data_IF_828998089650
#
_entry.id   IF_828998089650
#
_cell.length_a   1.000
_cell.length_b   1.000
_cell.length_c   1.000
_cell.angle_alpha   90.00
_cell.angle_beta   90.00
_cell.angle_gamma   90.00
#
_symmetry.space_group_name_H-M   'P 1'
#
loop_
_entity.id
_entity.type
_entity.pdbx_description
1 polymer ?
#
# COMPACT_ATOMS: atom_id res chain seq x y z
N UNK A 1 -18.78 -1.93 -13.16
CA UNK A 1 -18.36 -1.78 -12.22
C UNK A 1 -17.61 -0.64 -11.39
N UNK A 2 -17.61 -0.17 -10.38
CA UNK A 2 -16.77 1.08 -9.41
C UNK A 2 -15.69 0.88 -9.28
N UNK A 3 -14.92 1.75 -9.78
CA UNK A 3 -13.74 1.64 -9.34
C UNK A 3 -13.02 1.66 -8.08
N UNK A 4 -12.08 0.71 -7.76
CA UNK A 4 -12.10 0.53 -5.90
C UNK A 4 -10.59 0.62 -5.85
N UNK A 5 -10.00 1.26 -4.81
CA UNK A 5 -8.49 1.20 -4.05
C UNK A 5 -8.32 0.40 -2.81
N UNK A 6 -7.63 -0.13 -3.17
CA UNK A 6 -6.86 -0.68 -1.79
C UNK A 6 -5.46 0.21 -1.06
N UNK A 7 -5.60 0.42 0.17
CA UNK A 7 -4.39 0.27 0.17
C UNK A 7 -3.84 -0.23 1.86
N UNK A 8 -2.66 -0.74 1.34
CA UNK A 8 -1.61 -1.59 2.00
C UNK A 8 -1.31 -1.05 2.68
N UNK A 9 -1.22 -0.70 4.12
CA UNK A 9 -0.19 0.31 4.84
C UNK A 9 0.19 0.06 6.43
N UNK A 10 0.59 0.04 7.03
CA UNK A 10 1.02 -0.16 8.45
C UNK A 10 1.09 0.92 9.45
N UNK A 11 0.62 1.17 10.85
CA UNK A 11 1.36 2.45 11.26
C UNK A 11 1.97 1.63 12.50
N UNK A 12 2.78 1.87 13.41
CA UNK A 12 2.77 1.39 14.56
C UNK A 12 4.09 2.31 15.42
N UNK A 13 4.66 1.60 16.68
CA UNK A 13 5.62 2.45 17.62
C UNK A 13 6.78 1.21 17.39
N UNK A 14 7.25 0.99 16.33
CA UNK A 14 8.23 0.16 15.95
C UNK A 14 9.27 0.84 15.42
N UNK A 15 10.38 0.71 15.46
CA UNK A 15 11.78 1.48 15.17
C UNK A 15 11.66 1.52 13.61
N UNK A 16 11.33 0.55 12.48
CA UNK A 16 10.97 0.27 10.79
C UNK A 16 9.83 1.13 10.87
N UNK A 17 8.50 1.24 11.49
CA UNK A 17 7.03 1.46 11.35
C UNK A 17 7.02 2.27 11.96
N UNK A 18 6.85 4.06 11.86
CA UNK A 18 6.17 5.21 12.40
C UNK A 18 4.86 5.54 11.77
N UNK A 19 4.45 6.23 11.64
CA UNK A 19 3.29 6.96 11.81
C UNK A 19 3.04 7.20 10.11
N UNK A 20 4.31 7.59 9.28
CA UNK A 20 4.42 8.25 8.07
C UNK A 20 3.39 7.31 6.86
N UNK A 21 3.68 5.78 7.02
CA UNK A 21 3.07 5.15 6.19
C UNK A 21 1.42 5.56 5.86
N UNK A 22 0.77 5.28 7.08
CA UNK A 22 -0.73 5.49 7.23
C UNK A 22 -0.95 7.03 6.90
N UNK A 23 -0.06 8.26 7.40
CA UNK A 23 -0.34 9.69 7.47
C UNK A 23 -0.65 9.87 5.91
N UNK A 24 0.63 8.97 5.25
CA UNK A 24 0.68 9.59 3.51
C UNK A 24 -0.61 8.77 2.63
N UNK A 25 -0.93 7.50 2.86
CA UNK A 25 -1.99 6.91 2.53
C UNK A 25 -3.03 7.13 2.89
N UNK A 26 -3.77 8.10 4.26
CA UNK A 26 -4.79 8.80 4.51
C UNK A 26 -4.88 10.47 3.58
N UNK A 27 -3.28 10.98 3.80
CA UNK A 27 -3.57 11.93 2.40
C UNK A 27 -3.93 11.68 1.17
N UNK A 28 -3.45 10.64 0.55
CA UNK A 28 -3.74 10.15 -0.78
C UNK A 28 -5.20 10.31 -0.91
N UNK A 29 -5.97 9.43 0.15
CA UNK A 29 -6.92 8.82 0.12
C UNK A 29 -7.98 10.07 -0.03
N UNK A 30 -7.94 11.50 0.97
CA UNK A 30 -8.57 12.31 1.30
C UNK A 30 -8.04 13.41 -0.41
N UNK A 31 -7.59 13.45 -0.72
CA UNK A 31 -7.05 13.75 -2.26
C UNK A 31 -7.63 13.40 -3.43
N UNK A 32 -7.93 11.84 -3.43
CA UNK A 32 -8.90 11.63 -4.37
C UNK A 32 -10.10 11.87 -3.96
N UNK A 33 -10.50 11.96 -2.78
CA UNK A 33 -12.08 12.08 -2.50
C UNK A 33 -12.46 13.76 -3.11
N UNK A 34 -11.25 14.71 -2.31
CA UNK A 34 -11.37 15.92 -2.34
C UNK A 34 -11.39 16.90 -4.21
N UNK A 35 -10.79 15.94 -5.25
CA UNK A 35 -10.56 16.03 -6.37
C UNK A 35 -11.89 15.48 -7.13
N UNK A 36 -12.61 14.66 -6.56
CA UNK A 36 -14.00 13.79 -7.36
C UNK A 36 -13.52 12.90 -8.29
N UNK A 37 -12.13 12.10 -7.49
CA UNK A 37 -11.92 11.09 -8.56
C UNK A 37 -12.18 9.64 -8.08
N UNK A 38 -12.58 9.81 -6.82
CA UNK A 38 -13.31 8.58 -5.70
C UNK A 38 -14.38 9.12 -4.62
N UNK A 39 -15.28 8.24 -4.41
CA UNK A 39 -16.29 8.25 -3.00
C UNK A 39 -15.61 7.42 -2.39
N UNK A 40 -15.67 8.32 -0.93
CA UNK A 40 -15.35 7.32 -0.22
C UNK A 40 -15.45 5.62 0.38
N UNK A 41 -16.99 5.73 -0.20
CA UNK A 41 -17.09 4.02 -0.34
C UNK A 41 -16.23 2.70 -0.87
N UNK A 42 -15.71 3.84 -1.86
CA UNK A 42 -14.64 3.18 -2.81
C UNK A 42 -13.25 2.57 -2.62
N UNK A 43 -13.27 3.55 -1.40
CA UNK A 43 -11.89 3.14 -0.95
C UNK A 43 -11.64 2.26 0.78
N UNK A 44 -10.74 1.50 0.16
CA UNK A 44 -10.57 0.65 1.84
C UNK A 44 -9.05 0.56 2.16
N UNK A 45 -8.71 0.62 3.99
CA UNK A 45 -7.61 0.12 4.02
C UNK A 45 -7.03 -1.28 4.32
N UNK A 46 -6.61 -1.85 4.63
CA UNK A 46 -6.07 -3.27 4.76
C UNK A 46 -4.36 -2.61 6.09
N UNK A 47 -4.50 -3.24 7.35
CA UNK A 47 -3.67 -2.88 8.21
C UNK A 47 -3.48 -3.95 9.03
N UNK A 48 -2.37 -4.21 9.83
CA UNK A 48 -2.38 -5.37 10.69
C UNK A 48 -2.53 -4.42 12.66
N UNK A 49 -3.00 -5.12 12.99
CA UNK A 49 -3.45 -4.66 14.46
C UNK A 49 -2.32 -5.78 15.51
N UNK A 50 -1.84 -6.15 15.57
CA UNK A 50 -0.29 -6.19 16.41
C UNK A 50 -0.18 -5.81 17.44
N UNK A 51 0.48 -6.28 18.55
CA UNK A 51 1.45 -5.49 19.54
C UNK A 51 2.59 -4.91 18.50
N UNK A 52 2.26 -3.55 18.36
CA UNK A 52 3.58 -2.50 17.79
C UNK A 52 2.60 -1.75 16.48
N UNK A 53 1.71 -2.39 16.38
CA UNK A 53 1.06 -2.23 14.98
C UNK A 53 -0.31 -1.88 14.95
N UNK A 54 -0.89 -1.20 16.08
CA UNK A 54 -2.52 -0.44 16.61
C UNK A 54 -2.50 0.91 16.27
N UNK A 55 -1.37 1.35 16.12
CA UNK A 55 -1.70 2.82 15.22
C UNK A 55 -2.45 2.73 14.09
N UNK A 56 -2.46 2.34 13.12
CA UNK A 56 -3.21 2.26 11.90
C UNK A 56 -4.38 2.32 11.91
N UNK A 57 -5.38 1.07 13.03
CA UNK A 57 -6.66 1.36 12.91
C UNK A 57 -6.95 2.67 14.16
N UNK A 58 -6.13 3.56 14.97
CA UNK A 58 -6.55 4.19 15.52
C UNK A 58 -6.76 5.54 14.40
N UNK A 59 -5.71 5.77 13.63
CA UNK A 59 -5.51 6.77 12.95
C UNK A 59 -6.97 6.64 11.36
N UNK A 60 -7.15 5.48 11.39
CA UNK A 60 -8.64 5.27 10.38
C UNK A 60 -9.47 5.73 10.94
N UNK A 61 -9.67 4.96 12.34
CA UNK A 61 -11.17 5.31 12.93
C UNK A 61 -11.67 6.86 13.31
N UNK A 62 -10.15 7.66 13.60
CA UNK A 62 -10.35 8.76 13.62
C UNK A 62 -10.78 9.48 12.04
N UNK A 63 -10.55 9.04 11.48
CA UNK A 63 -10.69 9.60 9.67
C UNK A 63 -12.11 9.29 9.27
N UNK A 64 -13.01 8.20 10.37
CA UNK A 64 -13.86 7.37 9.83
C UNK A 64 -13.78 6.79 7.72
N UNK A 65 -12.62 6.48 7.76
CA UNK A 65 -12.35 5.20 6.44
C UNK A 65 -12.64 4.07 6.88
N UNK A 66 -13.57 3.04 5.85
CA UNK A 66 -13.63 2.11 5.48
C UNK A 66 -12.52 1.38 5.54
N UNK A 67 -12.02 -0.35 6.89
CA UNK A 67 -10.67 -0.71 7.08
C UNK A 67 -11.23 -2.29 7.41
N UNK A 68 -10.08 -2.83 7.21
CA UNK A 68 -9.91 -4.12 7.89
C UNK A 68 -8.53 -4.08 8.47
N UNK A 69 -8.59 -4.82 9.57
CA UNK A 69 -7.21 -5.49 10.66
C UNK A 69 -7.45 -6.71 10.44
N UNK A 70 -6.00 -7.04 10.46
CA UNK A 70 -5.77 -8.67 10.39
C UNK A 70 -4.65 -8.80 11.38
N UNK A 71 -4.62 -10.12 12.04
CA UNK A 71 -2.81 -10.69 12.75
C UNK A 71 -2.02 -10.49 12.10
N UNK A 72 -0.65 -10.35 12.27
CA UNK A 72 0.57 -10.43 11.67
C UNK A 72 1.05 -11.67 11.36
N UNK A 73 0.21 -13.00 11.47
CA UNK A 73 0.28 -14.42 10.62
C UNK A 73 -0.47 -14.33 9.75
N UNK A 74 -1.52 -13.10 9.57
CA UNK A 74 -2.31 -13.36 8.29
C UNK A 74 -1.99 -12.11 7.30
N UNK A 75 -1.14 -11.10 7.61
CA UNK A 75 -1.12 -9.86 6.77
C UNK A 75 0.81 -9.70 7.16
N UNK A 76 1.11 -10.89 7.04
CA UNK A 76 2.96 -10.86 7.03
C UNK A 76 3.27 -10.68 6.12
N UNK A 77 4.18 -9.48 5.96
CA UNK A 77 4.59 -8.77 4.64
C UNK A 77 5.11 -10.10 3.61
N UNK A 78 4.61 -9.81 2.45
CA UNK A 78 5.23 -10.82 1.31
C UNK A 78 4.32 -12.44 0.79
N UNK A 79 3.81 -12.45 2.09
CA UNK A 79 3.11 -13.66 2.10
C UNK A 79 1.89 -14.21 1.17
N UNK A 80 1.73 -15.21 1.28
CA UNK A 80 0.44 -15.94 0.31
C UNK A 80 -0.41 -15.11 0.95
N UNK A 81 -0.95 -15.57 2.05
CA UNK A 81 -1.97 -15.10 3.12
C UNK A 81 -2.37 -13.53 2.68
N UNK A 82 -1.31 -12.61 2.84
CA UNK A 82 -1.30 -11.33 2.45
C UNK A 82 -1.95 -11.14 1.15
N UNK A 83 -1.40 -12.16 0.15
CA UNK A 83 -1.98 -11.79 -1.18
C UNK A 83 -3.37 -12.20 -1.70
N UNK A 84 -3.33 -13.83 -0.94
CA UNK A 84 -5.00 -14.09 -1.10
C UNK A 84 -6.43 -12.74 -0.17
N UNK A 85 -6.08 -12.44 0.63
CA UNK A 85 -6.56 -11.32 1.24
C UNK A 85 -6.82 -9.86 0.75
N UNK A 86 -5.44 -9.58 -0.23
CA UNK A 86 -5.75 -8.18 -1.07
C UNK A 86 -6.53 -8.76 -2.51
N UNK A 87 -6.14 -9.99 -2.73
CA UNK A 87 -6.81 -10.77 -4.19
C UNK A 87 -8.54 -10.68 -3.74
N UNK A 88 -8.64 -11.17 -2.69
CA UNK A 88 -10.14 -11.23 -2.36
C UNK A 88 -10.95 -9.97 -2.04
N UNK A 89 -10.49 -9.03 -1.65
CA UNK A 89 -10.48 -7.83 -1.59
C UNK A 89 -11.51 -7.07 -2.47
N UNK A 90 -10.76 -7.17 -4.15
CA UNK A 90 -11.53 -7.00 -5.02
C UNK A 90 -11.42 -5.15 -5.15
N UNK A 91 -10.29 -4.78 -5.23
CA UNK A 91 -9.89 -3.78 -5.69
C UNK A 91 -8.99 -3.56 -6.76
N UNK A 92 -9.55 -2.46 -7.97
CA UNK A 92 -8.60 -2.19 -9.09
C UNK A 92 -7.10 -2.11 -9.15
N UNK A 93 -6.97 -0.75 -7.77
CA UNK A 93 -5.76 -0.39 -7.64
C UNK A 93 -5.26 -0.59 -6.63
N UNK A 94 -4.25 -1.61 -5.68
CA UNK A 94 -3.20 -1.85 -4.94
C UNK A 94 -2.50 -0.78 -4.71
N UNK A 95 -2.47 0.30 -3.32
CA UNK A 95 -1.23 1.03 -3.26
C UNK A 95 -0.48 0.36 -2.03
N UNK A 96 0.59 0.00 -2.35
CA UNK A 96 1.32 -0.56 -1.38
C UNK A 96 2.40 0.30 -0.78
N UNK A 97 2.11 1.01 0.52
CA UNK A 97 2.72 1.80 1.22
C UNK A 97 3.83 1.18 2.41
N UNK A 98 4.75 0.46 1.94
CA UNK A 98 5.37 -0.14 2.67
C UNK A 98 7.26 -0.23 2.54
N UNK A 99 8.24 -0.41 3.23
CA UNK A 99 9.61 -0.30 2.93
C UNK A 99 10.00 -1.72 1.76
N UNK A 100 9.40 -2.90 1.77
CA UNK A 100 9.80 -3.55 1.36
C UNK A 100 8.87 -4.56 0.42
N UNK A 101 8.51 -4.76 -0.99
CA UNK A 101 8.33 -5.57 -1.84
C UNK A 101 8.76 -7.00 -2.47
N UNK A 102 8.21 -7.32 -2.30
CA UNK A 102 9.24 -9.10 -3.16
C UNK A 102 8.13 -8.91 -4.76
N UNK A 103 9.45 -9.15 -5.50
CA UNK A 103 8.61 -9.13 -6.89
C UNK A 103 7.54 -10.72 -6.76
N UNK A 104 8.02 -11.52 -6.65
CA UNK A 104 7.04 -12.32 -6.48
C UNK A 104 5.33 -12.42 -5.88
N UNK A 105 5.57 -11.62 -4.80
CA UNK A 105 4.42 -10.83 -4.27
C UNK A 105 3.57 -10.10 -5.47
N UNK A 106 4.39 -8.90 -6.00
CA UNK A 106 3.76 -8.03 -7.23
C UNK A 106 2.74 -8.93 -8.41
N UNK A 107 3.85 -9.95 -8.71
CA UNK A 107 2.94 -10.83 -9.42
C UNK A 107 1.70 -11.35 -9.06
N UNK A 108 1.79 -12.23 -8.06
CA UNK A 108 1.04 -12.99 -6.88
C UNK A 108 -0.55 -11.83 -7.37
N UNK A 109 -0.26 -10.65 -6.97
CA UNK A 109 -1.48 -9.43 -6.79
C UNK A 109 -1.87 -9.22 -8.10
N UNK A 110 -0.85 -9.48 -9.29
CA UNK A 110 -1.44 -8.47 -10.61
C UNK A 110 -2.37 -9.54 -11.56
N UNK A 111 -2.23 -10.98 -11.22
CA UNK A 111 -2.47 -11.69 -11.53
C UNK A 111 -3.80 -11.99 -11.87
N UNK A 112 -4.75 -10.51 -11.31
CA UNK A 112 -6.18 -10.51 -11.42
C UNK A 112 -6.60 -9.47 -12.41
N UNK A 113 -5.60 -9.08 -13.02
CA UNK A 113 -5.51 -7.69 -13.46
C UNK A 113 -5.52 -6.12 -12.84
N UNK A 114 -5.27 -6.05 -11.37
CA UNK A 114 -5.09 -5.72 -10.88
C UNK A 114 -3.72 -4.30 -11.12
N UNK A 115 -3.75 -3.03 -10.84
CA UNK A 115 -2.80 -2.30 -10.77
C UNK A 115 -1.77 -2.24 -9.37
N UNK A 116 -1.00 -2.06 -9.10
CA UNK A 116 0.08 -1.59 -8.26
C UNK A 116 1.22 -0.22 -8.08
N UNK A 117 0.55 0.19 -6.86
CA UNK A 117 1.65 1.29 -6.87
C UNK A 117 2.14 1.09 -5.75
N UNK A 118 3.93 1.50 -5.41
CA UNK A 118 4.42 1.11 -4.37
C UNK A 118 5.00 2.65 -3.96
N UNK A 119 5.07 2.86 -2.78
CA UNK A 119 5.45 3.94 -2.10
C UNK A 119 7.01 3.36 -0.92
N UNK A 120 8.13 4.52 -1.88
CA UNK A 120 9.71 4.57 -1.10
C UNK A 120 9.83 2.98 -0.77
N UNK A 121 9.53 1.88 -1.40
CA UNK A 121 10.24 0.44 -1.69
C UNK A 121 11.20 0.24 -2.16
N UNK A 122 12.16 -0.23 -1.45
CA UNK A 122 13.35 -0.62 -1.38
C UNK A 122 13.51 -2.24 -1.66
N UNK A 123 12.40 -3.07 -2.29
CA UNK A 123 12.39 -4.19 -2.52
C UNK A 123 12.38 -4.49 -3.90
N UNK A 124 12.49 -5.50 -4.16
CA UNK A 124 12.74 -6.00 -6.05
C UNK A 124 10.75 -5.33 -7.15
N UNK A 125 10.21 -5.95 -6.07
CA UNK A 125 8.94 -5.79 -6.59
C UNK A 125 8.53 -4.62 -7.08
N UNK A 126 9.32 -3.18 -6.75
CA UNK A 126 9.16 -2.04 -7.46
C UNK A 126 9.59 -1.88 -8.99
N UNK A 127 10.35 -2.99 -9.30
CA UNK A 127 10.73 -3.31 -10.70
C UNK A 127 9.42 -3.74 -12.01
N UNK A 128 8.69 -3.79 -11.16
CA UNK A 128 7.11 -4.88 -11.73
C UNK A 128 6.00 -4.07 -11.36
N UNK A 129 6.05 -3.01 -9.94
CA UNK A 129 4.77 -2.33 -10.13
C UNK A 129 4.30 -1.45 -11.04
N UNK A 130 2.79 -0.83 -11.28
CA UNK A 130 2.61 -0.15 -12.53
C UNK A 130 3.21 1.20 -12.29
N UNK A 131 3.45 1.60 -10.97
CA UNK A 131 4.00 3.07 -10.87
C UNK A 131 5.22 2.82 -9.22
N UNK A 132 6.23 2.91 -9.32
CA UNK A 132 6.98 3.25 -8.33
C UNK A 132 7.06 4.91 -7.95
N UNK A 133 6.58 5.14 -6.72
CA UNK A 133 6.79 6.39 -6.27
C UNK A 133 8.20 6.51 -4.87
N UNK A 134 9.25 7.77 -5.36
CA UNK A 134 9.89 7.48 -4.34
C UNK A 134 10.33 9.11 -4.34
N UNK A 135 9.84 9.12 -2.62
CA UNK A 135 9.53 9.90 -2.11
C UNK A 135 10.44 10.91 -1.03
N UNK A 136 11.80 10.04 -0.88
CA UNK A 136 13.12 10.08 -0.39
C UNK A 136 13.97 10.17 -1.46
N UNK A 137 15.09 11.35 -1.28
CA UNK A 137 15.83 11.69 -2.28
C UNK A 137 17.37 11.19 -2.19
N UNK A 138 17.54 9.96 -1.11
CA UNK A 138 18.98 9.04 -0.86
C UNK A 138 18.45 8.53 -2.12
N UNK A 139 17.30 8.39 -2.74
CA UNK A 139 17.14 6.75 -3.83
C UNK A 139 17.39 7.07 -5.05
N UNK A 140 18.07 8.50 -5.34
CA UNK A 140 18.57 8.71 -6.31
C UNK A 140 19.58 8.01 -7.33
N UNK A 141 20.62 7.88 -6.16
CA UNK A 141 21.57 6.64 -6.62
C UNK A 141 20.77 5.65 -6.86
N UNK A 142 19.81 4.81 -6.79
CA UNK A 142 19.46 3.19 -7.21
C UNK A 142 18.76 3.63 -7.97
N UNK A 143 17.98 4.81 -8.15
CA UNK A 143 17.31 4.75 -9.75
C UNK A 143 18.29 5.03 -10.68
N UNK A 144 19.50 5.08 -11.22
CA UNK A 144 20.28 5.04 -12.04
C UNK A 144 20.35 3.67 -12.67
N UNK A 145 19.57 2.56 -11.74
CA UNK A 145 19.53 1.18 -12.28
C UNK A 145 18.35 0.61 -13.02
N UNK A 146 16.75 1.63 -13.12
CA UNK A 146 15.46 1.51 -13.10
C UNK A 146 15.58 1.47 -15.04
N UNK A 147 15.34 0.93 -15.30
CA UNK A 147 15.44 1.24 -17.40
C UNK A 147 14.84 2.32 -17.37
N UNK A 148 15.41 2.94 -18.17
CA UNK A 148 14.64 4.16 -18.89
C UNK A 148 13.45 3.67 -19.71
N UNK A 149 12.31 4.80 -18.77
CA UNK A 149 10.49 3.80 -19.46
C UNK A 149 9.58 4.19 -18.80
N UNK A 150 9.91 4.16 -17.38
CA UNK A 150 8.94 4.51 -16.39
C UNK A 150 9.07 6.44 -16.35
N UNK A 151 8.67 7.10 -16.49
CA UNK A 151 8.55 8.43 -17.01
C UNK A 151 7.74 8.79 -15.94
N UNK A 152 8.02 10.01 -14.81
CA UNK A 152 7.44 10.10 -13.13
C UNK A 152 6.69 11.42 -13.94
#
# INVERSE_FOLDING_TARGET
MSFKVCFRCDAGIHPEIGTGHITRSLFLAKNFISNNMLKKKDILFLTRNDKGFKLGKKYLEKENFKFKYYSNNELSPNSSSESKIINNFGGNLIILDRLKTKKSFIKSIKQNGKKVVTFDDLGDGREISDLAVSAIFSDIEQSKNLKKGLNY
#
